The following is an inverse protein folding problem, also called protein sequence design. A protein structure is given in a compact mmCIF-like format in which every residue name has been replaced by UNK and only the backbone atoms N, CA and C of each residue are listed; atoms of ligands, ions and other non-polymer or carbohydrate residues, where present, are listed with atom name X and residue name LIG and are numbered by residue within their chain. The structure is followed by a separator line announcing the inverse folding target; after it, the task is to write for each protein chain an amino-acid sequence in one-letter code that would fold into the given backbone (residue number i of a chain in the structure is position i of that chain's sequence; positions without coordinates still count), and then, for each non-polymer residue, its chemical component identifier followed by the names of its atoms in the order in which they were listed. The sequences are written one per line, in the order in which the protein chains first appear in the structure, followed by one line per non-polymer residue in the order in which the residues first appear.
data_IF_278170401229
#
_entry.id   IF_278170401229
#
_cell.length_a   1.000
_cell.length_b   1.000
_cell.length_c   1.000
_cell.angle_alpha   90.00
_cell.angle_beta   90.00
_cell.angle_gamma   90.00
#
_symmetry.space_group_name_H-M   'P 1'
#
loop_
_entity.id
_entity.type
_entity.pdbx_description
1 polymer ?
#
# COMPACT_ATOMS: atom_id res chain seq x y z
N UNK A 1 -3.88 -34.47 2.76
CA UNK A 1 -4.06 -32.69 3.22
C UNK A 1 -4.87 -32.37 1.79
N UNK A 2 -5.63 -31.07 1.61
CA UNK A 2 -6.71 -30.81 0.61
C UNK A 2 -5.64 -29.61 -0.14
N UNK A 3 -5.54 -29.74 -1.32
CA UNK A 3 -5.23 -28.85 -2.39
C UNK A 3 -5.63 -27.71 -1.76
N UNK A 4 -6.29 -27.00 -1.42
CA UNK A 4 -6.44 -25.60 -0.83
C UNK A 4 -5.53 -25.08 0.54
N UNK A 5 -5.59 -26.61 1.65
CA UNK A 5 -4.90 -26.13 3.01
C UNK A 5 -3.54 -25.93 2.62
N UNK A 6 -2.90 -27.01 1.57
CA UNK A 6 -1.20 -26.69 0.69
C UNK A 6 -1.04 -24.90 0.52
N UNK A 7 -2.01 -24.61 -0.38
CA UNK A 7 -2.13 -23.46 -0.97
C UNK A 7 -2.31 -22.42 0.07
N UNK A 8 -3.20 -22.33 1.04
CA UNK A 8 -3.29 -21.49 2.11
C UNK A 8 -1.83 -21.73 3.32
N UNK A 9 -1.49 -22.35 3.31
CA UNK A 9 -0.27 -22.19 4.02
C UNK A 9 1.14 -21.93 3.27
N UNK A 10 1.32 -22.37 1.93
CA UNK A 10 2.55 -21.31 1.27
C UNK A 10 2.17 -20.64 0.69
N UNK A 11 1.09 -20.19 0.59
CA UNK A 11 0.27 -18.60 -0.53
C UNK A 11 -0.02 -17.60 0.84
N UNK A 12 -0.59 -18.23 1.97
CA UNK A 12 -0.91 -17.21 3.43
C UNK A 12 0.34 -17.32 4.26
N UNK A 13 1.67 -17.80 4.14
CA UNK A 13 2.49 -17.23 4.87
C UNK A 13 3.03 -15.84 4.03
N UNK A 14 3.46 -15.70 2.95
CA UNK A 14 3.43 -14.46 1.72
C UNK A 14 2.43 -13.36 2.25
N UNK A 15 1.27 -13.68 2.09
CA UNK A 15 0.28 -12.45 2.28
C UNK A 15 0.14 -12.10 3.85
N UNK A 16 0.77 -12.87 4.61
CA UNK A 16 0.62 -13.02 6.06
C UNK A 16 2.15 -11.85 6.16
N UNK A 17 3.32 -12.19 5.74
CA UNK A 17 4.14 -11.30 5.72
C UNK A 17 4.07 -10.11 5.03
N UNK A 18 3.49 -9.62 3.93
CA UNK A 18 3.00 -8.45 3.19
C UNK A 18 2.32 -7.67 4.52
N UNK A 19 0.90 -8.05 4.55
CA UNK A 19 0.13 -7.59 5.33
C UNK A 19 0.85 -7.02 7.30
N UNK A 20 1.60 -7.98 7.80
CA UNK A 20 2.33 -7.42 8.81
C UNK A 20 3.43 -5.98 8.19
N UNK A 21 4.22 -6.26 7.40
CA UNK A 21 4.91 -5.34 6.92
C UNK A 21 4.32 -3.62 7.01
N UNK A 22 3.27 -4.01 5.94
CA UNK A 22 2.43 -2.87 5.61
C UNK A 22 1.91 -2.18 7.07
N UNK A 23 1.22 -3.20 7.58
CA UNK A 23 0.87 -2.22 8.84
C UNK A 23 1.64 -1.92 10.44
N UNK A 24 2.63 -2.78 10.45
CA UNK A 24 3.72 -1.82 10.87
C UNK A 24 4.43 -0.67 10.45
N UNK A 25 4.53 -0.71 8.99
CA UNK A 25 4.96 0.28 8.37
C UNK A 25 4.20 1.66 8.58
N UNK A 26 2.98 1.05 8.30
CA UNK A 26 2.10 2.41 8.32
C UNK A 26 2.01 2.85 9.91
N UNK A 27 1.99 1.86 11.30
CA UNK A 27 1.70 1.99 12.24
C UNK A 27 3.17 3.22 12.55
N UNK A 28 4.50 2.44 12.17
CA UNK A 28 5.64 3.17 12.35
C UNK A 28 5.78 4.59 11.86
N UNK A 29 5.32 5.11 10.79
CA UNK A 29 5.14 6.21 10.14
C UNK A 29 4.22 7.02 11.04
N UNK A 30 2.94 6.83 11.56
CA UNK A 30 1.92 7.23 12.37
C UNK A 30 3.15 7.85 13.91
N UNK A 31 3.59 6.78 14.61
CA UNK A 31 4.15 7.25 15.31
C UNK A 31 5.79 8.04 15.75
N UNK A 32 5.78 8.47 14.25
CA UNK A 32 7.31 9.14 13.84
C UNK A 32 7.00 10.72 14.00
N UNK A 33 5.44 11.04 13.45
CA UNK A 33 5.39 12.42 13.45
C UNK A 33 5.31 12.43 11.47
N UNK A 34 5.95 11.53 11.11
CA UNK A 34 5.93 11.60 9.65
C UNK A 34 4.43 11.51 9.22
N UNK A 35 3.99 12.69 9.34
CA UNK A 35 2.87 13.30 8.90
C UNK A 35 2.38 12.30 7.48
N UNK A 36 1.75 11.37 6.88
CA UNK A 36 2.04 11.35 5.45
C UNK A 36 1.39 12.59 4.79
N UNK A 37 1.00 13.41 5.51
CA UNK A 37 0.57 14.88 5.28
C UNK A 37 1.83 15.83 4.62
N UNK A 38 3.28 15.57 5.43
CA UNK A 38 4.42 16.28 5.14
C UNK A 38 5.58 15.46 4.08
N UNK A 39 4.65 14.48 3.82
CA UNK A 39 5.80 13.57 2.78
C UNK A 39 4.59 13.77 1.71
N UNK A 40 3.75 14.38 1.76
CA UNK A 40 2.74 14.61 0.65
C UNK A 40 2.93 16.17 0.36
N UNK A 41 3.40 17.09 1.04
CA UNK A 41 3.80 18.47 1.03
C UNK A 41 5.11 18.69 0.34
N UNK A 42 6.14 17.80 0.83
CA UNK A 42 7.38 18.04 0.29
C UNK A 42 7.22 17.29 -1.38
N UNK A 43 6.51 16.26 -1.74
CA UNK A 43 5.97 16.18 -2.82
C UNK A 43 5.86 17.04 -3.59
N UNK A 44 5.77 18.16 -3.00
CA UNK A 44 5.03 19.34 -3.95
C UNK A 44 4.44 19.77 -5.32
N UNK A 45 4.18 20.04 -5.88
CA UNK A 45 3.63 20.60 -7.45
C UNK A 45 4.27 19.17 -8.21
N UNK A 46 5.33 18.70 -7.71
CA UNK A 46 5.54 17.50 -8.95
C UNK A 46 4.87 15.96 -8.39
N UNK A 47 3.73 15.82 -7.96
CA UNK A 47 2.81 15.04 -8.03
C UNK A 47 2.81 14.65 -9.67
N UNK A 48 3.86 13.19 -9.90
CA UNK A 48 3.90 12.56 -10.87
C UNK A 48 2.12 11.85 -10.90
N UNK A 49 1.72 12.08 -11.89
CA UNK A 49 0.35 11.64 -11.96
C UNK A 49 0.30 10.34 -11.35
N UNK A 50 -0.58 10.18 -10.11
CA UNK A 50 -0.33 8.90 -9.83
C UNK A 50 -1.72 8.26 -10.03
N UNK A 51 -1.40 7.79 -11.17
CA UNK A 51 -3.19 7.01 -11.65
C UNK A 51 -3.18 5.86 -10.63
N UNK A 52 -4.10 5.46 -10.15
CA UNK A 52 -4.46 4.34 -9.20
C UNK A 52 -4.86 3.38 -10.14
N UNK A 53 -4.49 2.67 -10.48
CA UNK A 53 -5.61 1.05 -11.04
C UNK A 53 -6.16 0.17 -10.11
N UNK A 54 -7.67 0.88 -10.05
CA UNK A 54 -8.66 0.51 -9.55
C UNK A 54 -9.47 -0.29 -10.43
N UNK A 55 -9.58 -1.86 -10.07
CA UNK A 55 -10.36 -2.82 -10.32
C UNK A 55 -10.25 -2.58 -12.21
N UNK A 56 -9.47 -2.33 -12.95
CA UNK A 56 -9.16 -2.37 -14.49
C UNK A 56 -9.61 -1.08 -15.00
N UNK A 57 -10.01 0.00 -14.31
CA UNK A 57 -9.99 1.10 -14.64
C UNK A 57 -8.54 1.87 -13.91
N UNK A 58 -7.86 3.12 -14.80
CA UNK A 58 -6.94 3.86 -14.38
C UNK A 58 -7.65 5.22 -14.41
N UNK A 59 -8.09 5.55 -13.36
CA UNK A 59 -7.96 6.64 -12.71
C UNK A 59 -6.96 7.99 -12.68
N UNK A 60 -7.13 8.48 -13.33
CA UNK A 60 -6.30 10.25 -13.62
C UNK A 60 -6.67 11.37 -12.71
N UNK A 61 -6.02 11.58 -11.46
CA UNK A 61 -6.83 12.47 -10.95
C UNK A 61 -5.92 13.45 -11.14
N UNK A 62 -6.50 14.54 -12.09
CA UNK A 62 -5.90 15.75 -12.52
C UNK A 62 -6.75 16.47 -11.27
N UNK A 63 -5.22 17.60 -11.54
CA UNK A 63 -5.61 18.63 -10.54
C UNK A 63 -6.16 20.15 -11.26
N UNK A 64 -7.74 20.28 -10.40
CA UNK A 64 -8.11 21.90 -11.03
C UNK A 64 -7.18 22.96 -11.15
#
# INVERSE_FOLDING_TARGET
MSALATAAIYFGAFVAVGVIVKVAAGRWLKMRDIDLSEVRRQLGPNRRKSSRFLLGMWRKDDPD
#
